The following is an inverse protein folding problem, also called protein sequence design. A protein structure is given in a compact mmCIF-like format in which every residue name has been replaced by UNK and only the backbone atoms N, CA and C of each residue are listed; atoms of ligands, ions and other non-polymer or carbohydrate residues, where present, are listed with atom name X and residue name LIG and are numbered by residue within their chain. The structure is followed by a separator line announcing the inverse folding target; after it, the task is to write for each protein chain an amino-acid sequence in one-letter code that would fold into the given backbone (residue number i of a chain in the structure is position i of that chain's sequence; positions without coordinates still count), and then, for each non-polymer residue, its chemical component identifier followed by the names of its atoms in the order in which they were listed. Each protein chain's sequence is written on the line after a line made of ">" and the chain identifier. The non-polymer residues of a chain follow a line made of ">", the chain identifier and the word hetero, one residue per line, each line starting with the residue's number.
data_IF_400972405582
#
_entry.id   IF_400972405582
#
_cell.length_a   1.000
_cell.length_b   1.000
_cell.length_c   1.000
_cell.angle_alpha   90.00
_cell.angle_beta   90.00
_cell.angle_gamma   90.00
#
_symmetry.space_group_name_H-M   'P 1'
#
loop_
_entity.id
_entity.type
_entity.pdbx_description
1 polymer ?
#
# COMPACT_ATOMS: atom_id res chain seq x y z
N UNK A 1 -14.61 30.36 9.87
CA UNK A 1 -15.48 29.69 8.62
C UNK A 1 -15.75 28.42 8.15
N UNK A 2 -17.09 27.74 8.22
CA UNK A 2 -17.28 26.36 8.40
C UNK A 2 -17.23 25.82 6.66
N UNK A 3 -16.20 25.11 6.46
CA UNK A 3 -15.52 24.08 5.76
C UNK A 3 -16.74 22.81 5.82
N UNK A 4 -17.54 22.82 4.71
CA UNK A 4 -18.23 21.31 4.65
C UNK A 4 -17.50 20.22 3.93
N UNK A 5 -17.76 19.49 5.19
CA UNK A 5 -17.77 17.74 5.04
C UNK A 5 -17.66 16.99 3.99
N UNK A 6 -18.49 18.14 2.41
CA UNK A 6 -18.66 17.25 2.27
C UNK A 6 -17.36 17.47 0.88
N UNK A 7 -16.68 18.55 1.05
CA UNK A 7 -15.89 18.43 -0.78
C UNK A 7 -14.79 17.31 -0.29
N UNK A 8 -14.58 16.59 0.97
CA UNK A 8 -13.75 15.67 1.07
C UNK A 8 -13.72 14.64 0.16
N UNK A 9 -15.14 14.36 0.52
CA UNK A 9 -15.73 12.67 -0.18
C UNK A 9 -15.66 12.56 -1.60
N UNK A 10 -15.25 13.85 -2.54
CA UNK A 10 -15.68 13.83 -3.82
C UNK A 10 -13.32 13.31 -4.71
N UNK A 11 -12.48 13.63 -3.94
CA UNK A 11 -11.76 14.23 -4.22
C UNK A 11 -10.88 12.05 -3.97
N UNK A 12 -11.20 11.39 -3.74
CA UNK A 12 -10.50 10.07 -3.48
C UNK A 12 -10.67 8.93 -4.56
N UNK A 13 -11.15 9.32 -5.50
CA UNK A 13 -11.65 8.27 -6.34
C UNK A 13 -10.50 8.47 -8.08
N UNK A 14 -9.64 8.90 -8.28
CA UNK A 14 -9.20 9.62 -9.54
C UNK A 14 -7.26 9.06 -9.41
N UNK A 15 -6.87 8.37 -7.88
CA UNK A 15 -5.21 8.91 -8.37
C UNK A 15 -4.70 7.58 -7.96
N UNK A 16 -5.26 6.27 -7.95
CA UNK A 16 -5.07 5.34 -7.21
C UNK A 16 -4.65 4.06 -8.67
N UNK A 17 -4.45 4.29 -9.51
CA UNK A 17 -4.53 3.29 -10.92
C UNK A 17 -2.80 3.17 -11.21
N UNK A 18 -1.42 3.89 -10.72
CA UNK A 18 -0.42 3.90 -11.03
C UNK A 18 0.18 2.94 -11.32
N UNK A 19 0.05 1.79 -10.38
CA UNK A 19 1.21 0.91 -9.66
C UNK A 19 0.83 -0.04 -10.92
N UNK A 20 -0.56 -0.49 -10.84
CA UNK A 20 -0.98 -1.05 -11.65
C UNK A 20 -0.77 -1.55 -12.97
N UNK A 21 -0.70 0.03 -13.63
CA UNK A 21 -0.70 -0.12 -14.72
C UNK A 21 1.17 0.17 -15.73
N UNK A 22 1.83 0.27 -14.13
CA UNK A 22 3.45 0.28 -14.99
C UNK A 22 4.22 -0.80 -14.34
N UNK A 23 3.86 -1.71 -13.67
CA UNK A 23 3.93 -3.17 -13.28
C UNK A 23 3.52 -4.50 -13.67
N UNK A 24 2.00 -4.35 -14.15
CA UNK A 24 1.29 -4.92 -14.68
C UNK A 24 0.94 -6.15 -13.64
N UNK A 25 -0.14 -7.25 -13.87
CA UNK A 25 -0.89 -8.27 -13.54
C UNK A 25 0.79 -9.19 -13.40
N UNK A 26 1.25 -10.21 -12.31
CA UNK A 26 1.66 -11.53 -12.70
C UNK A 26 1.01 -11.94 -14.11
N UNK A 27 2.31 -11.72 -15.30
CA UNK A 27 2.56 -13.14 -15.64
C UNK A 27 2.81 -14.46 -15.65
N UNK A 28 1.72 -14.90 -15.92
CA UNK A 28 1.85 -16.73 -15.42
C UNK A 28 2.43 -17.24 -16.58
N UNK A 29 3.03 -17.03 -17.13
CA UNK A 29 3.75 -17.50 -18.30
C UNK A 29 5.65 -17.55 -17.81
N UNK A 30 5.79 -16.32 -16.59
CA UNK A 30 7.28 -15.96 -16.35
C UNK A 30 6.77 -17.01 -14.67
N UNK A 31 6.15 -18.02 -14.51
CA UNK A 31 5.41 -18.75 -13.22
C UNK A 31 6.70 -20.20 -13.28
N UNK A 32 6.92 -20.76 -12.27
CA UNK A 32 7.21 -22.07 -11.92
C UNK A 32 6.36 -22.83 -13.09
N UNK A 33 5.33 -22.64 -12.30
CA UNK A 33 4.25 -23.72 -12.97
C UNK A 33 2.76 -22.70 -13.62
N UNK A 34 2.99 -22.07 -14.65
CA UNK A 34 2.87 -20.88 -15.18
C UNK A 34 0.89 -21.42 -15.58
N UNK A 35 0.49 -23.00 -16.03
CA UNK A 35 -0.50 -23.46 -16.07
C UNK A 35 -1.67 -23.30 -14.30
N UNK A 36 -0.52 -24.12 -13.40
CA UNK A 36 -1.42 -23.86 -12.49
C UNK A 36 -1.48 -22.90 -11.51
N UNK A 37 -0.62 -21.71 -11.77
CA UNK A 37 -0.59 -20.47 -11.57
C UNK A 37 -1.91 -19.53 -12.45
N UNK A 38 -2.22 -19.81 -13.39
CA UNK A 38 -3.26 -19.12 -14.45
C UNK A 38 -4.35 -19.74 -14.06
N UNK A 39 -4.93 -20.55 -13.38
CA UNK A 39 -5.56 -21.81 -12.73
C UNK A 39 -6.15 -21.29 -11.51
N UNK A 40 -4.88 -21.29 -10.71
CA UNK A 40 -5.35 -20.76 -9.19
C UNK A 40 -5.97 -19.18 -9.56
N UNK A 41 -5.18 -18.23 -10.07
CA UNK A 41 -5.32 -16.63 -10.35
C UNK A 41 -6.93 -16.72 -11.12
N UNK A 42 -7.52 -17.50 -11.68
CA UNK A 42 -8.82 -17.70 -12.18
C UNK A 42 -10.13 -18.07 -11.14
N UNK A 43 -9.41 -19.03 -10.41
CA UNK A 43 -10.14 -19.58 -9.38
C UNK A 43 -10.29 -18.21 -8.30
N UNK A 44 -9.24 -17.67 -7.80
CA UNK A 44 -9.47 -16.34 -6.30
C UNK A 44 -10.39 -15.57 -7.48
N UNK A 45 -10.17 -14.61 -8.44
CA UNK A 45 -10.99 -13.92 -9.10
C UNK A 45 -13.04 -14.78 -9.28
N UNK A 46 -12.96 -15.80 -9.58
CA UNK A 46 -14.06 -16.49 -9.35
C UNK A 46 -14.52 -16.24 -8.30
N UNK A 47 -13.80 -16.35 -7.05
CA UNK A 47 -14.03 -16.82 -5.79
C UNK A 47 -14.46 -15.11 -4.52
N UNK A 48 -13.58 -14.22 -5.80
CA UNK A 48 -13.47 -12.76 -5.80
C UNK A 48 -15.27 -12.17 -6.29
N UNK A 49 -15.36 -12.86 -7.12
CA UNK A 49 -16.85 -12.38 -7.92
C UNK A 49 -17.79 -13.14 -7.17
N UNK A 50 -17.56 -14.30 -6.56
CA UNK A 50 -18.84 -14.82 -6.09
C UNK A 50 -18.91 -13.99 -4.28
N UNK A 51 -17.70 -13.37 -4.02
CA UNK A 51 -17.92 -13.03 -2.41
C UNK A 51 -18.45 -11.48 -2.56
N UNK A 52 -18.26 -10.71 -3.74
CA UNK A 52 -19.22 -9.62 -4.05
C UNK A 52 -20.68 -9.43 -4.50
N UNK A 53 -20.51 -10.49 -5.47
CA UNK A 53 -21.99 -10.72 -5.48
C UNK A 53 -22.67 -11.51 -4.80
N UNK A 54 -22.65 -12.19 -3.91
CA UNK A 54 -23.21 -12.77 -2.34
C UNK A 54 -23.20 -12.35 -1.57
N UNK A 55 -22.51 -11.05 -1.14
CA UNK A 55 -22.34 -10.74 0.45
C UNK A 55 -22.60 -8.90 -0.07
N UNK A 56 -21.67 -8.86 -1.23
CA UNK A 56 -21.87 -7.40 -1.35
C UNK A 56 -22.84 -6.51 -2.24
N UNK A 57 -23.50 -7.22 -3.13
CA UNK A 57 -24.76 -6.96 -4.10
C UNK A 57 -25.63 -6.22 -2.67
N UNK A 58 -25.85 -5.22 -2.28
CA UNK A 58 -26.82 -4.58 -1.83
C UNK A 58 -26.81 -4.51 -0.02
N UNK A 59 -26.62 -3.64 0.39
CA UNK A 59 -27.01 -3.48 1.94
C UNK A 59 -28.39 -4.10 2.30
N UNK A 60 -27.46 -5.82 2.81
CA UNK A 60 -28.93 -6.59 2.98
C UNK A 60 -30.22 -6.49 1.85
N UNK A 61 -31.00 -7.39 1.54
CA UNK A 61 -31.79 -7.65 0.88
C UNK A 61 -32.77 -6.30 0.58
N UNK A 62 -33.14 -6.43 1.82
CA UNK A 62 -34.07 -4.51 1.82
C UNK A 62 -33.37 -3.17 1.02
N UNK A 63 -31.83 -3.33 1.02
CA UNK A 63 -31.76 -2.29 0.17
C UNK A 63 -31.52 -2.24 -1.14
N UNK A 64 -31.37 -3.48 -1.42
CA UNK A 64 -31.61 -4.17 -3.18
C UNK A 64 -33.26 -3.81 -3.78
N UNK A 65 -34.18 -4.81 -2.80
CA UNK A 65 -35.24 -4.35 -2.79
C UNK A 65 -36.04 -2.86 -2.76
N UNK A 66 -35.04 -2.24 -1.97
CA UNK A 66 -36.00 -0.42 -1.76
C UNK A 66 -35.09 0.06 -2.90
N UNK A 67 -34.55 0.28 -3.60
CA UNK A 67 -34.11 0.59 -4.73
C UNK A 67 -33.77 -0.57 -6.56
N UNK A 68 -34.68 -1.34 -6.14
CA UNK A 68 -34.70 -2.56 -7.23
C UNK A 68 -34.40 -2.80 -8.09
N UNK A 69 -33.23 -2.90 -7.53
CA UNK A 69 -32.21 -3.32 -8.15
C UNK A 69 -31.19 -2.43 -8.91
N UNK A 70 -31.47 -0.90 -8.91
CA UNK A 70 -30.53 0.41 -9.38
C UNK A 70 -29.59 0.47 -9.10
N UNK A 71 -28.18 0.50 -10.02
CA UNK A 71 -26.89 0.65 -9.30
C UNK A 71 -26.53 2.17 -8.79
N UNK A 72 -27.30 2.94 -9.77
CA UNK A 72 -27.22 4.27 -9.48
C UNK A 72 -27.89 4.48 -7.93
N UNK A 73 -29.13 3.99 -7.41
CA UNK A 73 -30.08 4.28 -6.55
C UNK A 73 -28.99 3.74 -5.13
N UNK A 74 -28.28 2.35 -5.32
CA UNK A 74 -27.71 1.46 -4.60
C UNK A 74 -26.82 2.50 -4.16
N UNK A 75 -25.85 2.92 -5.26
CA UNK A 75 -24.25 3.86 -4.95
C UNK A 75 -24.88 5.23 -3.97
N UNK A 76 -26.12 5.51 -4.39
CA UNK A 76 -26.61 6.93 -3.72
C UNK A 76 -26.88 6.96 -2.69
N UNK A 77 -28.21 5.66 -2.37
CA UNK A 77 -29.03 5.94 -1.09
C UNK A 77 -28.71 4.44 0.08
N UNK A 78 -27.30 3.87 -0.37
CA UNK A 78 -27.19 2.84 0.27
C UNK A 78 -25.40 2.98 1.08
N UNK A 79 -25.26 4.26 1.16
CA UNK A 79 -23.57 4.38 1.34
C UNK A 79 -23.35 3.81 2.89
N UNK A 80 -22.40 3.27 2.49
CA UNK A 80 -21.42 2.49 3.49
C UNK A 80 -20.98 1.02 4.09
N UNK A 81 -22.55 0.26 3.24
CA UNK A 81 -22.76 -1.23 3.19
C UNK A 81 -21.66 -1.93 2.02
N UNK A 82 -21.74 -1.44 0.70
CA UNK A 82 -20.73 -2.05 -0.47
C UNK A 82 -19.19 -1.79 -0.36
N UNK A 83 -18.28 -0.92 -0.12
CA UNK A 83 -17.01 -0.41 0.49
C UNK A 83 -16.55 -1.24 1.62
N UNK A 84 -16.65 -1.30 2.20
CA UNK A 84 -16.15 -2.54 3.79
C UNK A 84 -16.73 -3.88 3.40
N UNK A 85 -17.43 -4.26 2.36
CA UNK A 85 -17.64 -5.37 2.65
C UNK A 85 -16.55 -5.78 1.00
N UNK A 86 -16.80 -4.65 0.01
CA UNK A 86 -15.86 -4.71 -1.05
C UNK A 86 -14.31 -4.99 -0.89
N UNK A 87 -13.82 -4.43 0.33
CA UNK A 87 -12.55 -4.50 0.92
C UNK A 87 -12.27 -5.77 1.35
N UNK A 88 -13.42 -6.58 2.82
CA UNK A 88 -12.82 -7.69 2.99
C UNK A 88 -12.84 -8.86 2.07
N UNK A 89 -13.76 -8.76 0.62
CA UNK A 89 -13.62 -9.44 -0.08
C UNK A 89 -12.15 -9.51 -1.26
N UNK A 90 -11.58 -8.34 -1.31
CA UNK A 90 -10.10 -7.67 -1.98
C UNK A 90 -8.91 -8.33 -0.62
N UNK A 91 -9.28 -8.14 0.42
CA UNK A 91 -8.53 -8.54 1.61
C UNK A 91 -8.13 -10.24 1.51
N UNK A 92 -9.70 -11.20 1.10
CA UNK A 92 -9.25 -12.37 1.23
C UNK A 92 -8.71 -12.77 -0.52
N UNK A 93 -9.36 -12.17 -1.58
CA UNK A 93 -8.55 -12.20 -3.12
C UNK A 93 -6.66 -11.95 -2.80
N UNK A 94 -6.76 -11.16 -1.93
CA UNK A 94 -5.20 -10.29 -1.81
C UNK A 94 -4.51 -11.94 -1.38
N UNK A 95 -5.14 -12.33 0.17
CA UNK A 95 -4.57 -13.45 0.77
C UNK A 95 -4.62 -14.49 -0.36
N UNK A 96 -5.60 -15.03 -0.91
CA UNK A 96 -5.46 -16.17 -2.15
C UNK A 96 -4.47 -15.90 -2.61
N UNK A 97 -3.96 -14.58 -3.53
CA UNK A 97 -3.11 -14.48 -4.73
C UNK A 97 -1.52 -14.27 -4.42
N UNK A 98 -1.69 -14.66 -2.87
CA UNK A 98 -0.45 -14.68 -2.17
C UNK A 98 -0.60 -16.20 -1.75
N UNK A 99 -1.11 -17.46 -1.58
CA UNK A 99 -1.43 -18.73 -1.68
C UNK A 99 -0.81 -18.87 -3.39
N UNK A 100 -1.88 -18.63 -4.41
CA UNK A 100 -1.03 -18.80 -5.69
C UNK A 100 0.59 -18.33 -5.67
N UNK A 101 0.81 -17.60 -5.56
CA UNK A 101 2.44 -17.44 -5.56
C UNK A 101 3.12 -18.34 -5.03
N UNK A 102 2.85 -18.53 -3.63
CA UNK A 102 3.41 -19.60 -3.11
C UNK A 102 3.57 -21.23 -3.43
N UNK A 103 2.38 -21.13 -4.30
CA UNK A 103 1.98 -22.48 -5.10
C UNK A 103 2.57 -23.02 -6.16
N UNK A 104 2.52 -21.87 -7.02
CA UNK A 104 2.55 -22.54 -8.42
C UNK A 104 3.50 -20.96 -9.19
N UNK A 105 3.96 -20.34 -8.39
CA UNK A 105 4.90 -18.69 -8.91
C UNK A 105 5.61 -18.66 -7.73
N UNK A 106 6.82 -19.12 -6.74
CA UNK A 106 7.72 -19.06 -6.11
C UNK A 106 8.69 -19.15 -6.56
N UNK A 107 9.21 -19.01 -8.11
CA UNK A 107 9.72 -18.39 -8.51
C UNK A 107 10.13 -17.03 -8.69
N UNK A 108 9.08 -15.86 -8.26
CA UNK A 108 8.89 -14.62 -8.52
C UNK A 108 8.05 -14.14 -7.71
N UNK A 109 8.55 -14.97 -6.59
CA UNK A 109 8.19 -14.26 -5.09
C UNK A 109 8.39 -12.91 -4.25
N UNK A 110 9.79 -12.21 -4.95
CA UNK A 110 10.30 -11.13 -5.22
C UNK A 110 10.19 -10.13 -6.23
N UNK A 111 9.23 -10.26 -6.81
CA UNK A 111 9.18 -9.20 -8.03
C UNK A 111 8.55 -8.28 -7.73
N UNK A 112 8.00 -7.13 -8.04
CA UNK A 112 7.41 -6.14 -8.31
C UNK A 112 6.27 -6.52 -8.19
N UNK A 113 5.30 -6.87 -8.63
CA UNK A 113 4.07 -8.07 -9.07
C UNK A 113 3.99 -8.45 -7.69
N UNK A 114 4.52 -9.30 -7.10
CA UNK A 114 4.57 -9.87 -5.87
C UNK A 114 4.54 -9.05 -4.50
N UNK A 115 4.74 -7.87 -4.61
CA UNK A 115 4.97 -6.59 -4.17
C UNK A 115 3.97 -5.75 -3.49
N UNK A 116 3.20 -5.79 -5.15
CA UNK A 116 2.07 -5.06 -5.26
C UNK A 116 1.09 -5.74 -4.92
N UNK A 117 1.11 -7.17 -4.95
CA UNK A 117 -0.02 -7.89 -4.46
C UNK A 117 0.01 -7.88 -2.75
N UNK A 118 1.10 -8.02 -2.47
CA UNK A 118 1.17 -8.10 -0.50
C UNK A 118 0.72 -6.29 -0.18
N UNK A 119 1.23 -5.65 -0.90
CA UNK A 119 0.37 -4.06 -0.72
C UNK A 119 -1.14 -4.04 -0.93
N UNK A 120 -1.52 -4.61 -1.79
CA UNK A 120 -3.22 -4.88 -2.24
C UNK A 120 -3.31 -5.46 -0.73
N UNK A 121 -3.47 -6.78 -0.41
CA UNK A 121 -3.58 -7.47 1.07
C UNK A 121 -3.32 -5.83 2.00
N UNK A 122 -2.37 -5.59 2.71
CA UNK A 122 -2.06 -4.67 3.62
C UNK A 122 -3.04 -3.49 3.55
N UNK A 123 -3.49 -2.86 2.08
CA UNK A 123 -4.60 -2.44 2.21
C UNK A 123 -5.67 -2.13 1.98
N UNK A 124 -6.17 -3.29 1.95
CA UNK A 124 -7.22 -4.12 2.14
C UNK A 124 -8.03 -4.78 3.53
N UNK A 125 -6.75 -5.13 4.32
CA UNK A 125 -7.17 -6.36 5.50
C UNK A 125 -7.16 -4.79 6.58
N UNK A 126 -8.19 -5.42 7.35
CA UNK A 126 -8.19 -4.73 8.71
C UNK A 126 -6.79 -5.41 9.63
N UNK A 127 -5.91 -4.91 10.16
CA UNK A 127 -5.48 -5.28 11.09
C UNK A 127 -4.40 -6.50 10.81
N UNK A 128 -3.92 -6.89 9.35
CA UNK A 128 -2.77 -7.63 9.19
C UNK A 128 -1.95 -7.96 9.40
N UNK A 129 -1.27 -9.53 10.17
CA UNK A 129 -0.31 -9.26 10.44
C UNK A 129 0.96 -9.23 9.27
N UNK A 130 1.89 -8.00 9.51
CA UNK A 130 2.90 -7.96 8.57
C UNK A 130 3.80 -8.97 8.81
N UNK A 131 4.20 -9.23 10.19
CA UNK A 131 5.70 -10.19 10.62
C UNK A 131 5.32 -11.68 9.87
N UNK A 132 4.55 -12.00 9.64
CA UNK A 132 3.71 -13.38 9.59
C UNK A 132 3.73 -13.92 8.05
N UNK A 133 3.28 -12.56 7.23
CA UNK A 133 3.54 -12.43 5.36
C UNK A 133 4.61 -13.04 5.23
N UNK A 134 4.73 -13.96 3.90
CA UNK A 134 5.57 -15.00 3.53
C UNK A 134 5.91 -14.09 2.75
N UNK A 135 7.97 -14.30 2.37
CA UNK A 135 8.17 -13.50 1.55
C UNK A 135 8.52 -11.97 1.40
N UNK A 136 7.69 -11.33 2.32
CA UNK A 136 7.73 -10.17 2.79
C UNK A 136 8.34 -9.40 4.13
N UNK A 137 9.36 -8.02 4.27
CA UNK A 137 9.91 -7.63 3.01
C UNK A 137 10.68 -8.44 2.21
N UNK A 138 10.84 -8.03 0.65
CA UNK A 138 11.86 -8.18 0.16
C UNK A 138 13.36 -8.52 1.09
N UNK A 139 13.64 -9.20 1.21
CA UNK A 139 15.47 -9.57 1.46
C UNK A 139 16.42 -8.82 0.27
N UNK A 140 17.23 -7.58 1.14
CA UNK A 140 18.12 -7.10 0.09
C UNK A 140 18.92 -8.41 -0.58
N UNK A 141 19.28 -7.01 -2.14
CA UNK A 141 19.71 -8.26 -3.32
C UNK A 141 19.33 -9.51 -3.37
N UNK A 142 17.92 -9.89 -3.40
CA UNK A 142 17.51 -11.18 -3.22
C UNK A 142 16.99 -11.29 -5.03
N UNK A 143 16.92 -12.78 -5.75
CA UNK A 143 17.12 -12.48 -7.19
C UNK A 143 15.53 -12.42 -7.68
N UNK A 144 15.56 -11.77 -8.51
CA UNK A 144 14.46 -11.27 -9.35
C UNK A 144 13.58 -9.65 -8.23
N UNK A 145 14.46 -9.37 -7.74
CA UNK A 145 13.25 -8.44 -6.82
C UNK A 145 12.99 -7.14 -7.56
N UNK A 146 12.07 -6.60 -6.97
CA UNK A 146 11.56 -5.24 -7.52
C UNK A 146 13.11 -4.62 -7.53
N UNK A 147 12.98 -3.75 -8.75
CA UNK A 147 14.42 -2.51 -8.35
C UNK A 147 13.92 -1.26 -7.56
N UNK A 148 12.87 -1.38 -6.51
CA UNK A 148 12.70 -0.31 -5.51
C UNK A 148 12.22 -1.78 -4.44
N UNK A 149 12.40 -1.72 -3.76
CA UNK A 149 12.10 -3.00 -2.46
C UNK A 149 10.70 -1.72 -1.55
N UNK A 150 9.61 -2.01 -2.58
CA UNK A 150 8.61 -1.34 -2.20
C UNK A 150 8.19 -2.06 -0.24
N UNK A 151 8.18 -2.94 -0.11
CA UNK A 151 7.98 -3.32 1.55
C UNK A 151 8.90 -2.97 2.46
N UNK A 152 10.33 -2.71 1.94
CA UNK A 152 10.75 -1.75 3.19
C UNK A 152 10.52 -0.51 3.26
N UNK A 153 9.86 0.14 2.65
CA UNK A 153 8.85 1.50 2.30
C UNK A 153 7.83 1.40 2.97
N UNK A 154 7.15 -0.03 3.01
CA UNK A 154 5.95 0.36 3.94
C UNK A 154 6.03 -0.11 5.12
N UNK A 155 7.47 -0.97 5.25
CA UNK A 155 7.56 -1.06 6.47
C UNK A 155 7.86 -0.34 7.51
N UNK A 156 9.04 0.64 6.66
CA UNK A 156 9.39 1.63 7.84
C UNK A 156 8.00 2.85 7.79
N UNK A 157 7.24 3.13 6.73
CA UNK A 157 6.57 4.05 6.93
C UNK A 157 5.03 3.03 8.21
N UNK A 158 5.07 2.04 8.02
CA UNK A 158 4.30 1.57 9.15
C UNK A 158 5.05 2.25 10.43
N UNK A 159 6.49 1.18 10.40
CA UNK A 159 6.93 1.55 12.35
C UNK A 159 7.08 3.17 12.89
N UNK A 160 7.18 4.36 11.34
CA UNK A 160 6.86 5.54 11.85
C UNK A 160 5.73 6.29 12.29
N UNK A 161 4.57 5.67 11.49
CA UNK A 161 3.02 5.73 11.98
C UNK A 161 2.77 5.82 13.52
N UNK A 162 3.78 4.21 13.47
CA UNK A 162 3.46 3.91 15.18
C UNK A 162 4.67 4.60 15.75
N UNK A 163 5.63 5.07 15.42
CA UNK A 163 6.29 6.14 16.30
C UNK A 163 5.62 7.22 17.01
N UNK A 164 4.70 7.62 15.70
CA UNK A 164 4.34 9.10 15.46
C UNK A 164 3.05 9.37 16.80
N UNK A 165 2.53 7.71 16.92
CA UNK A 165 1.94 7.26 18.49
C UNK A 165 2.36 7.48 20.01
N UNK A 166 3.56 6.53 19.39
CA UNK A 166 4.75 7.07 20.84
C UNK A 166 5.09 8.34 20.82
N UNK A 167 5.87 8.59 19.75
CA UNK A 167 6.34 10.31 20.46
C UNK A 167 4.91 11.24 20.65
N UNK A 168 3.83 11.16 20.46
CA UNK A 168 2.53 12.16 20.87
C UNK A 168 2.44 11.73 22.27
N UNK A 169 2.13 10.22 22.63
CA UNK A 169 1.50 10.07 24.13
C UNK A 169 3.25 10.25 25.15
N UNK A 170 4.38 10.06 24.76
CA UNK A 170 4.96 10.34 25.46
C UNK A 170 5.19 11.38 26.82
N UNK A 171 4.53 10.12 27.87
CA UNK A 171 4.28 10.77 29.40
C UNK A 171 5.45 11.56 30.00
N UNK A 172 6.58 10.87 29.62
CA UNK A 172 7.78 11.69 30.71
C UNK A 172 8.11 12.45 30.17
N UNK A 173 7.89 13.49 28.66
CA UNK A 173 8.15 14.48 27.82
C UNK A 173 7.29 15.46 28.26
N UNK A 174 5.62 14.70 28.14
CA UNK A 174 4.46 15.49 28.33
C UNK A 174 4.78 16.12 29.94
N UNK A 175 5.18 14.85 30.85
CA UNK A 175 5.22 15.02 32.06
C UNK A 175 6.33 16.45 32.76
N UNK A 176 6.73 16.89 31.73
CA UNK A 176 7.74 18.22 32.56
C UNK A 176 7.15 19.49 31.98
N UNK A 177 6.23 19.25 30.82
CA UNK A 177 5.60 20.41 30.11
C UNK A 177 4.02 20.57 30.30
N UNK A 178 3.41 19.72 30.90
CA UNK A 178 2.22 19.93 31.41
C UNK A 178 1.39 20.93 32.09
N UNK A 179 1.83 21.87 32.58
CA UNK A 179 1.40 22.90 32.78
C UNK A 179 1.32 24.11 32.17
N UNK A 180 2.45 23.96 30.61
CA UNK A 180 2.17 24.68 29.59
C UNK A 180 1.31 24.27 28.66
N UNK A 181 -0.02 24.56 28.27
CA UNK A 181 -0.81 24.08 27.09
C UNK A 181 -0.02 24.17 25.33
N UNK A 182 0.56 25.30 25.45
CA UNK A 182 1.31 25.86 24.33
C UNK A 182 2.45 25.27 23.85
N UNK A 183 3.35 24.85 25.22
CA UNK A 183 4.51 23.45 24.96
C UNK A 183 3.87 22.07 24.23
N UNK A 184 2.97 21.24 25.35
CA UNK A 184 2.34 20.46 24.97
C UNK A 184 1.75 20.33 23.35
N UNK A 185 1.22 21.32 23.15
CA UNK A 185 0.97 21.79 21.23
C UNK A 185 2.07 21.78 20.45
N UNK A 186 2.72 22.67 20.62
CA UNK A 186 4.11 22.64 20.26
C UNK A 186 4.88 20.87 20.02
N UNK A 187 5.37 20.51 21.24
CA UNK A 187 5.61 18.91 21.01
C UNK A 187 4.93 17.85 19.97
N UNK A 188 3.45 18.33 20.33
CA UNK A 188 2.55 17.54 20.04
C UNK A 188 3.06 17.47 18.03
N UNK A 189 3.06 18.81 17.76
CA UNK A 189 3.18 19.72 16.31
C UNK A 189 4.54 18.61 15.73
N UNK A 190 5.54 18.47 16.53
CA UNK A 190 7.03 18.28 15.97
C UNK A 190 6.95 16.84 16.27
N UNK A 191 5.93 16.11 16.94
CA UNK A 191 6.11 14.94 16.35
C UNK A 191 5.30 14.47 15.26
N UNK A 192 4.24 15.14 14.97
CA UNK A 192 3.67 14.99 13.57
C UNK A 192 4.67 15.72 12.68
N UNK A 193 5.06 16.30 12.57
CA UNK A 193 5.88 17.16 11.68
C UNK A 193 7.49 16.39 11.20
N UNK A 194 8.00 15.79 12.36
CA UNK A 194 9.12 15.02 12.53
C UNK A 194 8.39 13.25 11.79
N UNK A 195 7.57 12.89 12.25
CA UNK A 195 6.73 11.75 11.20
C UNK A 195 6.57 11.92 9.53
N UNK A 196 5.99 12.76 9.41
CA UNK A 196 6.26 13.99 7.83
C UNK A 196 7.56 13.80 7.16
N UNK A 197 7.93 14.21 7.88
CA UNK A 197 9.61 14.35 7.32
C UNK A 197 10.23 12.89 7.29
N UNK A 198 9.94 11.73 8.11
CA UNK A 198 10.31 10.99 8.21
C UNK A 198 10.06 9.64 6.68
N UNK A 199 8.03 10.19 6.43
CA UNK A 199 7.97 9.38 5.63
C UNK A 199 8.38 9.44 4.13
N UNK A 200 8.89 10.89 3.97
CA UNK A 200 9.27 11.60 2.83
C UNK A 200 10.66 10.69 2.80
N UNK A 201 10.89 11.02 3.72
CA UNK A 201 12.68 10.40 4.10
C UNK A 201 12.92 9.07 3.56
N UNK A 202 11.62 7.64 3.91
CA UNK A 202 11.39 6.19 4.00
C UNK A 202 11.21 6.73 2.18
N UNK A 203 10.62 6.78 1.58
CA UNK A 203 9.95 7.21 0.45
C UNK A 203 11.35 7.08 -0.53
N UNK A 204 12.10 8.43 -0.37
CA UNK A 204 13.35 8.87 -1.33
C UNK A 204 14.43 8.51 -1.30
N UNK A 205 14.28 7.93 0.33
CA UNK A 205 15.75 7.54 1.13
C UNK A 205 15.82 5.83 0.71
N UNK A 206 14.56 5.01 0.29
CA UNK A 206 14.89 3.71 0.21
C UNK A 206 14.92 3.59 -1.30
N UNK A 207 13.77 4.62 -2.00
CA UNK A 207 14.10 4.34 -3.30
C UNK A 207 14.35 5.50 -4.55
N UNK A 208 15.42 6.05 -4.42
CA UNK A 208 16.31 7.42 -4.79
C UNK A 208 15.85 7.94 -6.79
N UNK A 209 15.94 6.57 -7.01
CA UNK A 209 15.65 6.70 -8.87
C UNK A 209 14.45 6.19 -9.13
N UNK A 210 13.44 5.80 -8.36
CA UNK A 210 11.76 5.53 -8.90
C UNK A 210 11.20 6.76 -8.87
N UNK A 211 10.14 6.83 -9.36
CA UNK A 211 9.33 7.70 -9.58
C UNK A 211 8.55 8.30 -8.36
N UNK A 212 8.03 9.10 -7.38
CA UNK A 212 7.91 8.83 -6.14
C UNK A 212 6.18 8.49 -5.95
N UNK A 213 5.46 8.89 -7.49
CA UNK A 213 3.94 8.68 -8.00
C UNK A 213 4.26 6.89 -7.83
N UNK A 214 5.04 6.47 -7.92
CA UNK A 214 5.19 4.75 -7.72
C UNK A 214 4.96 4.33 -6.96
N UNK A 215 5.14 5.19 -5.63
CA UNK A 215 6.02 4.85 -4.21
C UNK A 215 4.99 5.33 -3.07
N UNK A 216 3.17 5.40 -3.79
CA UNK A 216 2.46 6.18 -2.87
C UNK A 216 2.54 7.33 -2.87
N UNK A 217 3.69 8.08 -2.79
CA UNK A 217 4.38 9.35 -2.68
C UNK A 217 2.90 10.62 -2.61
N UNK A 218 2.06 10.70 -4.20
CA UNK A 218 0.87 11.36 -3.90
C UNK A 218 -0.34 11.15 -3.12
N UNK A 219 -0.46 10.19 -2.74
CA UNK A 219 -1.52 9.75 -1.51
C UNK A 219 -0.69 10.06 -0.28
N UNK A 220 -0.02 9.76 0.02
CA UNK A 220 1.12 10.41 0.96
C UNK A 220 0.47 12.16 1.51
N UNK A 221 0.84 12.61 0.15
CA UNK A 221 0.78 14.14 0.00
C UNK A 221 -0.34 14.40 0.21
N UNK A 222 -1.12 14.33 -0.26
CA UNK A 222 -2.87 14.23 -0.55
C UNK A 222 -3.43 13.74 0.64
N UNK A 223 -3.56 12.82 1.32
CA UNK A 223 -3.62 12.07 2.41
C UNK A 223 -3.57 12.72 3.59
N UNK A 224 -2.43 12.81 3.78
CA UNK A 224 -1.68 13.05 5.22
C UNK A 224 -0.95 14.84 5.40
N UNK A 225 0.18 14.34 4.19
CA UNK A 225 1.02 15.72 4.84
C UNK A 225 0.81 16.94 4.43
N UNK A 226 -0.55 17.38 3.46
CA UNK A 226 -1.24 18.53 2.75
C UNK A 226 -2.02 18.87 4.20
N UNK A 227 -2.98 17.80 4.53
CA UNK A 227 -4.46 17.85 5.19
C UNK A 227 -3.48 18.16 6.70
N UNK A 228 -2.44 18.05 6.73
CA UNK A 228 -1.50 18.21 7.98
C UNK A 228 -0.39 19.17 8.27
N UNK A 229 -0.61 20.14 7.21
CA UNK A 229 -0.23 21.17 7.01
C UNK A 229 1.41 21.37 6.84
N UNK A 230 2.25 20.55 6.33
CA UNK A 230 3.31 20.17 5.62
C UNK A 230 4.09 21.47 5.59
N UNK A 231 4.01 21.96 4.79
CA UNK A 231 4.35 23.62 5.11
C UNK A 231 4.93 24.20 6.13
N UNK A 232 4.13 24.45 7.43
CA UNK A 232 4.70 24.81 8.53
C UNK A 232 5.59 24.18 9.52
N UNK A 233 5.90 22.96 9.22
CA UNK A 233 6.76 21.76 9.64
C UNK A 233 8.12 22.51 9.51
N UNK A 234 8.25 23.42 9.47
CA UNK A 234 10.40 23.62 9.05
C UNK A 234 10.46 24.19 10.16
N UNK A 235 9.84 25.18 11.60
CA UNK A 235 10.44 25.62 12.60
C UNK A 235 10.24 24.71 13.72
N UNK A 236 9.50 23.45 13.33
CA UNK A 236 9.57 22.19 14.30
C UNK A 236 10.51 21.39 13.83
N UNK A 237 11.07 21.21 12.54
CA UNK A 237 12.12 20.44 12.25
C UNK A 237 13.70 21.46 12.29
N UNK A 238 13.93 21.83 11.74
CA UNK A 238 14.68 23.00 13.19
C UNK A 238 15.12 22.91 14.34
N UNK A 239 14.18 23.00 14.92
CA UNK A 239 14.36 22.92 16.91
C UNK A 239 13.94 21.72 17.06
N UNK A 240 13.52 20.32 16.80
CA UNK A 240 13.64 19.49 17.35
C UNK A 240 14.42 18.44 16.79
N UNK A 241 15.22 17.61 17.54
CA UNK A 241 15.70 16.36 16.51
C UNK A 241 14.68 15.21 16.56
N UNK A 242 14.44 15.17 15.59
CA UNK A 242 13.91 14.13 14.88
C UNK A 242 13.85 12.61 15.48
N UNK A 243 15.07 12.21 15.40
CA UNK A 243 15.96 11.37 15.03
C UNK A 243 16.29 10.58 16.01
N UNK A 244 16.99 11.05 17.06
CA UNK A 244 17.19 10.84 18.51
C UNK A 244 16.71 11.41 19.63
N UNK A 245 16.15 12.68 19.82
CA UNK A 245 15.35 12.70 20.91
C UNK A 245 13.17 12.63 21.04
N UNK A 246 13.19 12.79 19.89
CA UNK A 246 11.59 11.97 19.01
C UNK A 246 11.83 10.55 18.42
N UNK A 247 12.83 10.02 18.45
CA UNK A 247 13.32 8.95 18.41
C UNK A 247 12.79 8.38 17.34
N UNK A 248 12.78 8.20 16.12
CA UNK A 248 12.47 7.94 14.46
C UNK A 248 13.73 7.74 14.10
N UNK A 249 14.92 8.11 14.55
CA UNK A 249 16.16 7.19 13.83
C UNK A 249 15.67 5.78 14.46
N UNK A 250 15.45 5.63 15.73
CA UNK A 250 15.62 4.26 15.76
C UNK A 250 15.22 3.26 15.11
N UNK A 251 15.89 1.77 14.72
CA UNK A 251 15.83 0.54 13.74
C UNK A 251 13.84 0.27 14.13
N UNK A 252 13.44 0.41 15.05
CA UNK A 252 12.36 -0.36 15.25
C UNK A 252 11.07 0.92 15.48
N UNK A 253 11.53 1.98 14.35
CA UNK A 253 10.95 3.64 14.34
C UNK A 253 11.14 3.87 13.20
N UNK A 254 11.09 3.10 12.17
CA UNK A 254 11.74 3.07 10.41
C UNK A 254 13.13 3.63 10.08
N UNK A 255 13.77 3.55 11.22
CA UNK A 255 15.84 4.01 10.90
C UNK A 255 15.47 5.11 10.29
N UNK A 256 14.98 5.69 10.29
CA UNK A 256 15.73 7.26 9.61
C UNK A 256 16.85 8.36 9.90
N UNK A 257 17.40 8.32 8.66
CA UNK A 257 19.07 8.87 9.48
C UNK A 257 18.97 10.28 8.39
N UNK A 258 17.80 11.08 7.91
CA UNK A 258 17.62 12.41 7.16
C UNK A 258 16.33 12.39 7.30
N UNK A 259 16.14 13.99 7.58
CA UNK A 259 14.95 14.52 7.63
C UNK A 259 14.49 16.07 6.67
N UNK A 260 13.62 16.02 5.93
CA UNK A 260 13.83 17.03 5.00
C UNK A 260 12.79 18.09 5.55
N UNK A 261 13.48 19.74 5.42
CA UNK A 261 12.33 20.26 5.58
C UNK A 261 11.58 20.50 4.27
N UNK A 262 10.44 21.20 4.39
CA UNK A 262 9.78 22.05 3.26
C UNK A 262 10.28 22.91 2.63
N UNK A 263 10.33 22.89 1.24
CA UNK A 263 10.74 23.62 0.28
C UNK A 263 12.64 22.51 -0.11
N UNK A 264 13.13 21.32 0.62
CA UNK A 264 14.04 20.81 0.55
C UNK A 264 14.05 19.40 0.33
N UNK A 265 12.70 19.20 -0.42
CA UNK A 265 12.43 17.82 -1.13
C UNK A 265 13.15 17.21 -1.87
N UNK A 266 13.94 15.96 -1.93
CA UNK A 266 14.87 15.64 -2.61
C UNK A 266 14.14 15.70 -4.09
N UNK A 267 15.30 15.61 -5.07
CA UNK A 267 14.94 15.57 -6.80
C UNK A 267 13.90 14.22 -6.63
N UNK A 268 13.14 14.08 -7.68
CA UNK A 268 12.37 13.00 -8.08
C UNK A 268 13.06 12.16 -9.04
N UNK A 269 13.10 10.97 -8.68
CA UNK A 269 13.43 9.43 -9.76
C UNK A 269 12.54 9.64 -10.61
N UNK A 270 13.01 9.31 -11.72
CA UNK A 270 12.49 9.35 -12.79
C UNK A 270 12.11 7.76 -13.60
N UNK A 271 12.19 7.38 -12.70
CA UNK A 271 12.32 5.44 -13.20
C UNK A 271 10.95 4.81 -12.85
N UNK A 272 11.12 4.05 -13.65
CA UNK A 272 9.60 2.83 -13.38
C UNK A 272 10.19 1.81 -12.67
N UNK A 273 9.12 1.71 -11.88
CA UNK A 273 9.19 -0.27 -11.61
C UNK A 273 9.63 -1.53 -12.77
N UNK A 274 10.83 -2.20 -11.94
CA UNK A 274 10.97 -2.97 -12.96
C UNK A 274 11.70 -4.10 -11.82
N UNK A 275 11.86 -5.35 -12.37
CA UNK A 275 12.34 -6.54 -11.97
C UNK A 275 14.02 -6.98 -12.32
N UNK A 276 15.28 -6.86 -11.16
CA UNK A 276 16.12 -6.72 -11.52
C UNK A 276 16.85 -8.04 -11.81
N UNK A 277 17.96 -8.55 -12.69
CA UNK A 277 18.04 -9.97 -12.85
C UNK A 277 18.20 -10.94 -11.88
N UNK A 278 18.00 -12.22 -12.13
CA UNK A 278 17.95 -13.32 -10.98
C UNK A 278 17.43 -14.45 -11.54
N UNK A 279 17.51 -15.28 -10.84
CA UNK A 279 16.78 -17.19 -10.37
C UNK A 279 16.84 -17.77 -8.86
N UNK A 280 14.83 -17.51 -8.85
CA UNK A 280 14.70 -18.58 -7.92
C UNK A 280 15.01 -19.76 -8.22
N UNK A 281 15.32 -20.77 -8.16
CA UNK A 281 15.65 -21.78 -8.57
C UNK A 281 15.08 -23.37 -8.02
N UNK A 282 14.57 -22.82 -6.48
CA UNK A 282 14.00 -23.77 -5.61
C UNK A 282 12.73 -22.72 -4.89
N UNK A 283 11.75 -23.38 -4.46
CA UNK A 283 10.68 -22.57 -3.41
C UNK A 283 11.14 -22.45 -2.42
N UNK A 284 11.37 -21.16 -2.43
CA UNK A 284 11.84 -20.42 -0.88
C UNK A 284 11.31 -21.06 0.48
N UNK A 285 9.76 -21.35 0.67
CA UNK A 285 9.45 -22.05 1.78
C UNK A 285 9.93 -23.18 1.59
N UNK A 286 10.73 -24.05 0.74
CA UNK A 286 10.32 -25.68 0.39
C UNK A 286 8.94 -26.01 0.00
N UNK A 287 8.90 -27.25 0.36
CA UNK A 287 7.40 -28.34 -0.53
C UNK A 287 6.08 -27.52 0.27
N UNK A 288 6.21 -26.90 1.57
CA UNK A 288 5.14 -26.20 1.89
C UNK A 288 5.27 -24.99 2.52
N UNK A 289 4.68 -24.19 2.06
CA UNK A 289 4.75 -22.52 2.37
C UNK A 289 3.23 -22.65 3.97
N UNK A 290 3.72 -22.31 4.77
CA UNK A 290 2.60 -21.86 5.79
C UNK A 290 2.81 -20.71 6.55
N UNK A 291 1.45 -19.82 6.74
CA UNK A 291 1.91 -18.19 6.71
C UNK A 291 0.00 -18.40 7.59
N UNK A 292 -0.02 -17.30 8.41
CA UNK A 292 -1.13 -17.22 9.04
C UNK A 292 -2.09 -15.43 8.45
N UNK A 293 -3.17 -16.04 8.09
CA UNK A 293 -4.98 -14.98 7.78
C UNK A 293 -5.47 -14.71 8.77
N UNK A 294 -5.48 -13.55 8.70
CA UNK A 294 -6.35 -13.02 10.15
C UNK A 294 -6.42 -13.22 11.12
N UNK A 295 -4.56 -13.16 11.81
CA UNK A 295 -4.44 -13.73 12.88
C UNK A 295 -4.72 -15.05 13.59
N UNK A 296 -4.93 -15.88 12.56
CA UNK A 296 -5.84 -17.10 13.22
C UNK A 296 -6.10 -18.01 12.45
N UNK A 297 -6.33 -18.08 10.96
CA UNK A 297 -6.55 -19.14 10.07
C UNK A 297 -4.69 -19.04 9.46
N UNK A 298 -4.29 -20.77 9.92
CA UNK A 298 -3.15 -21.00 8.93
C UNK A 298 -3.79 -21.40 7.64
N UNK A 299 -2.77 -20.81 6.50
CA UNK A 299 -3.10 -21.51 5.31
C UNK A 299 -1.59 -22.19 5.20
N UNK A 300 -2.16 -23.60 4.76
CA UNK A 300 -0.73 -24.38 4.61
C UNK A 300 -1.04 -24.70 2.94
N UNK A 301 -0.13 -23.92 2.34
CA UNK A 301 0.05 -23.90 0.79
C UNK A 301 0.70 -25.32 0.17
N UNK A 302 0.49 -26.52 -0.26
CA UNK A 302 1.46 -27.23 -0.93
C UNK A 302 1.96 -26.75 -1.94
N UNK A 303 3.15 -26.83 -2.82
CA UNK A 303 4.26 -26.35 -3.45
C UNK A 303 3.95 -27.74 -4.63
N UNK A 304 3.14 -27.57 -5.64
CA UNK A 304 3.77 -28.97 -6.44
C UNK A 304 4.37 -28.70 -7.26
N UNK A 305 5.08 -27.20 -7.65
CA UNK A 305 5.58 -26.79 -8.91
C UNK A 305 7.13 -26.98 -7.97
N UNK A 306 7.52 -27.51 -7.32
CA UNK A 306 8.51 -27.66 -6.43
C UNK A 306 10.15 -28.30 -7.33
N UNK A 307 9.73 -29.03 -7.67
CA UNK A 307 10.49 -29.69 -8.88
C UNK A 307 10.65 -29.16 -10.22
N UNK A 308 9.89 -28.12 -10.70
CA UNK A 308 9.58 -27.18 -11.79
C UNK A 308 11.27 -26.75 -11.81
N UNK A 309 11.72 -27.03 -13.55
CA UNK A 309 12.96 -26.24 -13.85
C UNK A 309 12.37 -24.64 -14.18
N UNK A 310 12.98 -23.63 -13.64
CA UNK A 310 13.04 -22.61 -14.10
C UNK A 310 14.20 -21.79 -14.72
N UNK A 311 13.99 -20.79 -15.62
CA UNK A 311 15.28 -20.11 -16.51
C UNK A 311 15.13 -18.63 -15.93
N UNK A 312 16.42 -18.32 -15.92
CA UNK A 312 16.52 -16.52 -15.10
C UNK A 312 15.71 -16.11 -16.16
N UNK A 313 15.35 -14.83 -15.55
CA UNK A 313 14.28 -13.90 -16.10
C UNK A 313 15.83 -13.00 -16.26
N UNK A 314 15.44 -12.12 -17.91
CA UNK A 314 16.19 -10.93 -18.19
C UNK A 314 15.71 -9.98 -17.41
N UNK A 315 16.39 -8.69 -16.46
CA UNK A 315 15.63 -7.38 -16.04
C UNK A 315 14.90 -7.19 -17.26
N UNK A 316 13.71 -6.72 -16.92
CA UNK A 316 12.70 -5.77 -17.89
C UNK A 316 12.85 -4.81 -17.39
N UNK A 317 13.17 -4.13 -18.75
CA UNK A 317 14.22 -2.76 -18.93
C UNK A 317 13.14 -1.37 -18.13
N UNK A 318 13.63 -0.95 -17.11
CA UNK A 318 13.15 0.44 -16.72
C UNK A 318 12.83 1.01 -17.17
N UNK A 319 12.21 1.74 -17.77
CA UNK A 319 11.87 3.07 -18.87
C UNK A 319 11.69 4.12 -18.15
N UNK A 320 12.43 5.29 -18.35
CA UNK A 320 11.97 6.94 -18.41
C UNK A 320 10.56 7.12 -18.49
N UNK A 321 10.04 7.33 -17.23
CA UNK A 321 8.65 8.25 -17.46
C UNK A 321 9.04 9.23 -17.42
N UNK A 322 9.35 9.87 -19.27
CA UNK A 322 9.23 11.24 -19.82
C UNK A 322 7.03 11.07 -20.10
N UNK A 323 7.10 12.32 -19.14
CA UNK A 323 5.50 12.68 -19.77
C UNK A 323 5.33 13.18 -21.33
N UNK A 324 5.16 12.28 -22.37
CA UNK A 324 4.66 11.97 -23.42
C UNK A 324 3.41 12.15 -23.72
N UNK A 325 2.94 13.39 -24.10
CA UNK A 325 1.77 13.76 -25.26
C UNK A 325 1.84 13.29 -26.43
N UNK A 326 0.83 11.58 -27.06
CA UNK A 326 0.14 11.87 -27.89
C UNK A 326 1.09 10.98 -28.75
N UNK A 327 0.95 9.80 -29.01
CA UNK A 327 0.87 9.13 -30.73
C UNK A 327 -0.30 7.78 -30.73
N UNK A 328 -1.29 8.17 -31.56
CA UNK A 328 -2.50 7.14 -31.47
C UNK A 328 -2.34 5.87 -32.71
N UNK A 329 -2.01 5.28 -32.45
CA UNK A 329 -1.53 4.07 -33.28
C UNK A 329 -3.19 4.00 -33.64
N UNK A 330 -3.88 3.71 -34.71
CA UNK A 330 -5.04 3.02 -34.97
C UNK A 330 -5.22 1.83 -35.30
N UNK A 331 -5.93 0.82 -34.08
CA UNK A 331 -6.50 -0.20 -34.94
C UNK A 331 -8.06 -0.63 -35.12
N UNK A 332 -8.74 -0.15 -36.17
CA UNK A 332 -10.08 -0.55 -36.49
C UNK A 332 -10.77 -1.72 -36.23
N UNK A 333 -11.14 -1.98 -35.41
CA UNK A 333 -11.78 -3.35 -34.75
C UNK A 333 -12.68 -3.42 -33.85
N UNK A 334 -14.42 -3.20 -34.79
CA UNK A 334 -15.22 -3.45 -33.70
C UNK A 334 -15.48 -4.07 -32.39
N UNK A 335 -16.11 -3.74 -31.21
CA UNK A 335 -17.15 -3.67 -30.37
C UNK A 335 -17.16 -5.22 -29.72
N UNK A 336 -16.73 -6.21 -28.61
CA UNK A 336 -17.79 -6.23 -27.97
C UNK A 336 -17.49 -5.58 -26.32
N UNK A 337 -18.56 -5.18 -25.44
CA UNK A 337 -18.57 -4.68 -23.99
C UNK A 337 -18.11 -5.73 -22.86
N UNK A 338 -17.22 -5.80 -22.59
CA UNK A 338 -16.43 -6.27 -21.42
C UNK A 338 -15.71 -5.29 -20.40
N UNK A 339 -16.84 -4.85 -19.38
CA UNK A 339 -16.22 -4.05 -18.33
C UNK A 339 -15.55 -5.24 -17.27
N UNK A 340 -14.34 -5.82 -17.45
CA UNK A 340 -13.57 -6.15 -16.92
C UNK A 340 -13.37 -5.31 -15.29
N UNK A 341 -14.43 -5.77 -14.15
CA UNK A 341 -14.06 -5.27 -12.95
C UNK A 341 -12.97 -5.32 -12.26
N UNK A 342 -11.55 -4.98 -12.67
CA UNK A 342 -10.61 -4.89 -11.63
C UNK A 342 -10.47 -3.76 -11.56
N UNK A 343 -10.69 -3.21 -10.17
CA UNK A 343 -10.26 -1.74 -9.70
C UNK A 343 -8.63 -2.48 -9.85
N UNK A 344 -8.01 -1.58 -10.41
CA UNK A 344 -5.99 -1.28 -10.46
C UNK A 344 -6.05 -1.43 -8.92
N UNK A 345 -4.77 -1.37 -8.35
CA UNK A 345 -3.77 -1.87 -7.64
C UNK A 345 -3.63 -0.14 -6.96
N UNK A 346 -4.27 0.15 -5.68
CA UNK A 346 -4.70 0.94 -5.02
C UNK A 346 -3.80 1.66 -3.83
N UNK A 347 -2.64 1.96 -3.89
CA UNK A 347 -1.73 2.40 -2.51
C UNK A 347 -2.52 3.27 -1.72
N UNK A 348 -3.60 3.40 -1.12
CA UNK A 348 -4.90 3.81 -0.05
C UNK A 348 -3.91 4.10 1.11
N UNK A 349 -3.19 5.70 1.28
CA UNK A 349 -3.27 5.95 2.69
C UNK A 349 -4.09 5.10 4.10
N UNK A 350 -3.15 4.16 4.45
CA UNK A 350 -3.88 2.92 5.12
C UNK A 350 -4.65 3.41 6.16
N UNK A 351 -5.89 2.84 6.38
CA UNK A 351 -6.89 3.41 7.16
C UNK A 351 -6.51 3.46 8.36
N UNK A 352 -5.45 2.89 8.70
CA UNK A 352 -4.96 3.49 10.30
C UNK A 352 -4.42 4.58 10.54
N UNK A 353 -3.82 4.99 9.73
CA UNK A 353 -3.56 6.50 9.95
C UNK A 353 -4.26 7.31 9.83
N UNK A 354 -5.62 7.36 9.87
CA UNK A 354 -6.37 8.33 9.56
C UNK A 354 -7.26 8.24 11.04
N UNK A 355 -7.07 7.43 12.05
CA UNK A 355 -7.74 7.10 13.31
C UNK A 355 -6.82 7.69 14.28
N UNK A 356 -5.29 7.08 13.95
CA UNK A 356 -4.39 8.35 15.45
C UNK A 356 -4.52 10.20 15.20
N UNK A 357 -5.02 10.19 13.84
CA UNK A 357 -4.92 11.82 13.74
C UNK A 357 -5.83 12.40 13.77
N UNK A 358 -7.46 11.77 13.52
CA UNK A 358 -8.49 12.47 14.39
C UNK A 358 -8.70 12.89 16.01
N UNK A 359 -7.76 11.46 16.77
CA UNK A 359 -7.86 12.07 18.52
C UNK A 359 -7.07 13.43 18.52
N UNK A 360 -5.60 13.40 17.88
CA UNK A 360 -4.55 14.70 18.03
C UNK A 360 -5.64 16.26 17.41
N UNK A 361 -5.88 15.89 16.34
CA UNK A 361 -6.72 17.19 15.77
C UNK A 361 -8.15 18.04 16.72
N UNK A 362 -8.72 16.86 17.14
CA UNK A 362 -9.71 16.85 17.66
C UNK A 362 -9.19 17.72 19.29
N UNK A 363 -8.08 16.94 19.67
CA UNK A 363 -7.49 18.09 20.98
C UNK A 363 -6.83 19.46 20.13
N UNK A 364 -6.63 19.73 19.13
CA UNK A 364 -5.69 21.07 18.49
C UNK A 364 -6.78 21.90 18.22
N UNK A 365 -8.31 21.38 18.03
CA UNK A 365 -9.38 22.63 18.57
C UNK A 365 -10.51 22.71 19.25
N UNK A 366 -10.06 22.21 20.53
CA UNK A 366 -10.73 22.79 21.46
C UNK A 366 -9.96 23.37 22.44
#
# INVERSE_FOLDING_TARGET
>A
MSVSSRALLALVALSSMSLAKEVGYFDSSSCADPKGFASCYENVDTTYANCVNNNCAGGGELCYSSCGGSTSCMNEQCPGLGIDCTKACECERSALQIDCAGQSCWNRVYSCEYQATVLDYLSFCSSPDRDGLPYWPTPDDAPDSCSCNTGQIEQKEYLIVNQMDVCSNNQTNIGRIMTDVDAITEYGQACVCCAFSAIISAIWGTCPDTQPSLLAADEWFAGLLNPGHWEDCGPFLEKYDCGGDLGFGRIDAGGITKFYTPGSLPTNGTKSLYNVDGVISNPVSGDVLTWTFRSTLVHAVTVPSADATVTGTKATGGSDVTAATAAASTATGKAESDVKPGMGSSLIVPSWTIAGIVGILVLLTL
#
